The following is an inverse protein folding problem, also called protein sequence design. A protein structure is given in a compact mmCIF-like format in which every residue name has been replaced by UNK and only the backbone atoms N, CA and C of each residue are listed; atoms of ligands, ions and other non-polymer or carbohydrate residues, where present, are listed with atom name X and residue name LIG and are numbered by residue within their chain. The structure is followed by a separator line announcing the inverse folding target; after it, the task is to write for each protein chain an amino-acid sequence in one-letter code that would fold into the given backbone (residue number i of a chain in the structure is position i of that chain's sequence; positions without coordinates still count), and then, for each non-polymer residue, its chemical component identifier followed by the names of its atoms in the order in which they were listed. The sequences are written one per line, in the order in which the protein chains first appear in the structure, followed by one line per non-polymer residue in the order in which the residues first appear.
data_IF_368799726077
#
_entry.id   IF_368799726077
#
_cell.length_a   1.000
_cell.length_b   1.000
_cell.length_c   1.000
_cell.angle_alpha   90.00
_cell.angle_beta   90.00
_cell.angle_gamma   90.00
#
_symmetry.space_group_name_H-M   'P 1'
#
loop_
_entity.id
_entity.type
_entity.pdbx_description
1 polymer ?
#
# COMPACT_ATOMS: atom_id res chain seq x y z
N UNK A 1 -21.63 -5.22 12.05
CA UNK A 1 -20.34 -6.29 11.70
C UNK A 1 -19.03 -5.97 11.05
N UNK A 2 -18.63 -6.63 11.96
CA UNK A 2 -17.07 -6.56 11.68
C UNK A 2 -16.70 -6.10 10.49
N UNK A 3 -15.82 -4.79 9.98
CA UNK A 3 -15.13 -4.53 8.87
C UNK A 3 -13.49 -5.59 8.38
N UNK A 4 -14.43 -6.59 7.63
CA UNK A 4 -12.77 -6.93 6.93
C UNK A 4 -12.36 -6.65 6.04
N UNK A 5 -10.87 -6.51 5.48
CA UNK A 5 -10.67 -6.39 4.37
C UNK A 5 -10.86 -6.57 3.38
N UNK A 6 -11.35 -5.89 2.20
CA UNK A 6 -11.49 -5.83 0.71
C UNK A 6 -10.77 -7.52 0.00
N UNK A 7 -10.01 -7.19 0.38
CA UNK A 7 -8.79 -8.47 -0.26
C UNK A 7 -8.24 -9.40 0.89
N UNK A 8 -9.23 -9.81 1.95
CA UNK A 8 -8.35 -10.67 2.99
C UNK A 8 -8.29 -11.95 2.52
N UNK A 9 -8.85 -12.75 0.97
CA UNK A 9 -7.71 -13.48 0.65
C UNK A 9 -6.34 -13.27 0.22
N UNK A 10 -6.06 -12.66 -0.25
CA UNK A 10 -5.03 -12.35 -0.70
C UNK A 10 -3.74 -11.57 0.25
N UNK A 11 -4.19 -11.74 1.81
CA UNK A 11 -3.40 -11.04 2.29
C UNK A 11 -2.20 -11.71 2.84
N UNK A 12 -2.32 -13.13 2.77
CA UNK A 12 -1.66 -13.68 3.61
C UNK A 12 -1.05 -14.66 2.17
N UNK A 13 -0.63 -13.94 0.92
CA UNK A 13 0.24 -14.32 -0.25
C UNK A 13 -0.05 -16.12 -0.73
N UNK A 14 -1.56 -16.44 -0.80
CA UNK A 14 -1.53 -17.81 -0.70
C UNK A 14 -1.80 -18.18 -1.89
N UNK A 15 -2.19 -17.05 -2.44
CA UNK A 15 -3.04 -17.14 -4.04
C UNK A 15 -1.64 -17.04 -5.52
N UNK A 16 -0.71 -16.18 -4.98
CA UNK A 16 0.83 -16.45 -5.64
C UNK A 16 1.30 -17.53 -6.49
N UNK A 17 1.57 -17.42 -7.50
CA UNK A 17 2.11 -18.82 -8.64
C UNK A 17 3.55 -17.75 -8.83
N UNK A 18 4.10 -17.51 -8.25
CA UNK A 18 5.78 -17.04 -7.80
C UNK A 18 6.35 -16.48 -6.55
N UNK A 19 7.89 -16.40 -6.46
CA UNK A 19 8.01 -16.47 -5.47
C UNK A 19 8.56 -15.22 -4.81
N UNK A 20 8.06 -14.30 -4.09
CA UNK A 20 8.53 -12.73 -3.87
C UNK A 20 9.62 -12.34 -3.95
N UNK A 21 10.26 -11.43 -4.52
CA UNK A 21 11.25 -10.59 -3.08
C UNK A 21 10.84 -9.52 -3.24
N UNK A 22 10.04 -8.72 -3.42
CA UNK A 22 9.63 -7.76 -2.88
C UNK A 22 7.81 -7.50 -2.16
N UNK A 23 7.78 -7.02 -0.77
CA UNK A 23 6.53 -7.33 -0.35
C UNK A 23 5.82 -5.62 -0.05
N UNK A 24 5.43 -4.82 -0.82
CA UNK A 24 4.58 -3.90 -0.42
C UNK A 24 3.76 -3.54 0.62
N UNK A 25 3.23 -3.10 1.52
CA UNK A 25 2.78 -3.23 2.83
C UNK A 25 1.30 -1.95 2.89
N UNK A 26 0.49 -1.81 2.69
CA UNK A 26 -0.39 -1.16 3.02
C UNK A 26 -1.22 -0.88 4.44
N UNK A 27 -1.83 -0.31 4.87
CA UNK A 27 -2.47 -0.21 6.13
C UNK A 27 -3.77 -0.53 5.93
N UNK A 28 -4.93 -0.13 5.64
CA UNK A 28 -6.40 -1.02 5.62
C UNK A 28 -7.10 -0.60 4.07
N UNK A 29 -7.67 -1.44 3.61
CA UNK A 29 -8.90 -1.51 2.22
C UNK A 29 -10.01 -1.92 2.91
N UNK A 30 -10.89 -1.11 3.55
CA UNK A 30 -12.29 -1.58 4.26
C UNK A 30 -13.47 -2.60 2.74
N UNK A 31 -13.84 -3.53 3.42
CA UNK A 31 -14.91 -4.19 2.60
C UNK A 31 -15.89 -2.99 2.32
N UNK A 32 -16.07 -2.10 2.90
CA UNK A 32 -17.27 -1.61 3.29
C UNK A 32 -17.39 0.12 3.83
N UNK A 33 -17.64 1.05 3.23
CA UNK A 33 -19.46 0.58 2.77
C UNK A 33 -18.65 0.47 1.14
N UNK A 34 -20.08 0.53 0.52
CA UNK A 34 -20.47 -0.20 -0.51
C UNK A 34 -20.18 0.77 -1.96
N UNK A 35 -19.39 1.87 -1.54
CA UNK A 35 -18.79 3.04 -2.58
C UNK A 35 -17.19 2.75 -2.70
N UNK A 36 -16.93 1.64 -2.00
CA UNK A 36 -15.27 1.03 -2.55
C UNK A 36 -15.24 0.47 -3.55
N UNK A 37 -14.70 1.28 -4.53
CA UNK A 37 -14.64 0.41 -5.88
C UNK A 37 -12.86 0.05 -6.30
N UNK A 38 -13.14 -0.35 -5.38
CA UNK A 38 -11.43 -0.83 -5.57
C UNK A 38 -11.49 -2.37 -6.13
N UNK A 39 -10.68 -2.59 -7.37
CA UNK A 39 -10.89 -3.79 -8.08
C UNK A 39 -9.42 -4.99 -7.55
N UNK A 40 -8.46 -4.33 -7.03
CA UNK A 40 -7.55 -4.82 -6.52
C UNK A 40 -6.77 -3.80 -5.44
N UNK A 41 -5.47 -4.18 -4.90
CA UNK A 41 -4.64 -3.30 -3.60
C UNK A 41 -4.48 -1.92 -4.44
N UNK A 42 -4.66 -0.71 -3.99
CA UNK A 42 -4.84 0.64 -4.22
C UNK A 42 -5.32 0.89 -5.06
N UNK A 43 -6.44 0.32 -5.87
CA UNK A 43 -7.38 -0.13 -7.13
C UNK A 43 -8.06 1.79 -6.95
N UNK A 44 -8.37 2.20 -5.94
CA UNK A 44 -9.27 3.68 -6.04
C UNK A 44 -8.53 4.55 -7.02
N UNK A 45 -8.12 4.13 -8.12
CA UNK A 45 -7.23 4.98 -9.16
C UNK A 45 -7.46 6.60 -9.05
N UNK A 46 -8.64 7.23 -8.91
CA UNK A 46 -9.34 8.41 -9.20
C UNK A 46 -8.34 9.54 -8.03
N UNK A 47 -7.91 8.93 -7.07
CA UNK A 47 -7.02 9.86 -5.82
C UNK A 47 -5.86 9.16 -5.41
N UNK A 48 -5.38 7.99 -6.08
CA UNK A 48 -4.33 7.15 -5.96
C UNK A 48 -3.30 6.75 -7.33
N UNK A 49 -2.07 6.96 -6.77
CA UNK A 49 -1.18 7.39 -8.01
C UNK A 49 -0.34 5.98 -7.96
N UNK A 50 -0.87 4.83 -7.23
CA UNK A 50 0.18 3.74 -7.29
C UNK A 50 0.48 3.33 -8.22
N UNK A 51 -0.48 3.21 -9.03
CA UNK A 51 -0.67 2.32 -9.89
C UNK A 51 0.01 3.15 -11.49
N UNK A 52 0.24 4.38 -11.00
CA UNK A 52 1.31 5.35 -11.95
C UNK A 52 2.71 4.98 -11.22
N UNK A 53 2.82 5.29 -10.23
CA UNK A 53 4.83 5.21 -10.01
C UNK A 53 5.30 4.17 -10.11
N UNK A 54 4.30 2.97 -9.13
CA UNK A 54 5.32 1.67 -9.09
C UNK A 54 5.97 1.02 -10.54
N UNK A 55 5.01 1.09 -11.48
CA UNK A 55 5.53 0.90 -13.09
C UNK A 55 6.68 1.52 -13.37
N UNK A 56 6.96 3.16 -13.20
CA UNK A 56 7.74 3.90 -13.47
C UNK A 56 9.15 3.49 -12.77
N UNK A 57 8.77 2.99 -11.83
CA UNK A 57 10.32 2.86 -11.05
C UNK A 57 11.14 1.84 -11.76
N UNK A 58 10.13 0.77 -12.92
CA UNK A 58 10.53 -0.23 -13.63
C UNK A 58 10.85 0.63 -15.21
N UNK A 59 10.59 1.89 -15.00
CA UNK A 59 10.96 2.51 -16.10
C UNK A 59 9.37 2.40 -17.30
N UNK A 60 8.56 1.39 -16.90
CA UNK A 60 7.41 1.19 -17.53
C UNK A 60 6.22 2.25 -17.61
N UNK A 61 5.42 2.08 -18.44
CA UNK A 61 4.22 3.28 -18.69
C UNK A 61 2.91 2.79 -17.05
N UNK A 62 2.69 3.82 -16.75
CA UNK A 62 1.56 3.66 -15.73
C UNK A 62 0.53 2.79 -16.06
N UNK A 63 -0.14 2.35 -15.18
CA UNK A 63 -1.08 0.97 -15.26
C UNK A 63 -2.16 1.63 -14.13
N UNK A 64 -2.26 3.00 -14.08
CA UNK A 64 -3.63 3.47 -13.44
C UNK A 64 -5.00 3.67 -14.27
N UNK A 65 -4.29 4.43 -15.63
CA UNK A 65 -5.70 4.40 -16.70
C UNK A 65 -5.82 3.92 -17.86
N UNK A 66 -5.57 2.04 -17.34
CA UNK A 66 -6.18 1.16 -18.31
C UNK A 66 -7.31 0.85 -18.16
N UNK A 67 -7.75 0.20 -19.25
CA UNK A 67 -9.82 -0.30 -19.11
C UNK A 67 -10.02 -0.84 -17.71
N UNK A 68 -10.86 -1.08 -16.69
CA UNK A 68 -11.29 -1.08 -15.76
C UNK A 68 -11.44 -3.03 -15.73
N UNK A 69 -11.85 -3.15 -16.81
CA UNK A 69 -11.78 -4.66 -16.89
C UNK A 69 -10.86 -5.26 -16.93
N UNK A 70 -9.47 -4.35 -17.29
CA UNK A 70 -7.92 -5.06 -17.65
C UNK A 70 -7.30 -5.01 -16.53
N UNK A 71 -8.12 -4.14 -15.16
CA UNK A 71 -6.81 -3.64 -14.11
C UNK A 71 -6.22 -4.62 -13.76
N UNK A 72 -7.32 -5.64 -13.03
CA UNK A 72 -6.47 -6.32 -12.02
C UNK A 72 -5.97 -7.81 -12.58
N UNK A 73 -5.81 -7.82 -13.84
CA UNK A 73 -4.90 -8.98 -14.43
C UNK A 73 -3.49 -8.23 -14.77
N UNK A 74 -3.80 -7.08 -15.09
CA UNK A 74 -2.25 -6.40 -15.69
C UNK A 74 -1.77 -6.20 -14.87
N UNK A 75 -2.53 -5.81 -13.32
CA UNK A 75 -1.55 -5.14 -11.98
C UNK A 75 -1.18 -6.65 -11.96
N UNK A 76 -1.69 -7.80 -11.33
CA UNK A 76 -1.18 -8.79 -11.04
C UNK A 76 0.08 -9.72 -11.91
N UNK A 77 -0.14 -9.39 -13.31
CA UNK A 77 0.88 -9.46 -13.95
C UNK A 77 2.22 -8.64 -14.26
N UNK A 78 2.44 -7.40 -13.81
CA UNK A 78 3.12 -6.75 -13.73
C UNK A 78 3.50 -7.27 -12.28
N UNK A 79 3.36 -7.42 -11.64
CA UNK A 79 3.44 -7.94 -10.24
C UNK A 79 4.46 -9.11 -9.72
N UNK A 80 3.80 -9.83 -10.84
CA UNK A 80 4.33 -11.12 -11.35
C UNK A 80 5.57 -11.52 -11.71
N UNK A 81 5.73 -10.49 -13.00
CA UNK A 81 7.10 -10.12 -13.23
C UNK A 81 8.10 -9.76 -13.02
N UNK A 82 7.55 -8.46 -11.98
CA UNK A 82 8.39 -7.79 -10.84
C UNK A 82 8.88 -8.57 -9.50
N UNK A 83 8.06 -9.49 -9.29
CA UNK A 83 8.02 -10.46 -8.18
C UNK A 83 7.51 -9.74 -7.30
N UNK A 84 6.51 -8.91 -7.10
CA UNK A 84 6.25 -7.90 -5.85
C UNK A 84 4.69 -8.41 -5.62
N UNK A 85 4.93 -8.92 -3.90
CA UNK A 85 4.08 -9.00 -3.29
C UNK A 85 3.03 -8.25 -2.45
N UNK A 86 1.92 -8.07 -2.78
CA UNK A 86 1.31 -7.06 -1.75
C UNK A 86 0.05 -7.71 -0.78
N UNK A 87 0.65 -6.99 0.85
CA UNK A 87 -0.39 -6.56 1.45
C UNK A 87 -0.95 -6.38 2.50
N UNK A 88 -2.03 -5.72 3.47
CA UNK A 88 -2.06 -4.70 4.59
C UNK A 88 -1.86 -4.98 5.81
N UNK A 89 -1.62 -4.09 6.96
CA UNK A 89 -1.28 -4.30 8.42
C UNK A 89 -2.52 -5.07 8.90
N UNK A 90 -3.46 -4.25 8.54
CA UNK A 90 -4.87 -4.92 9.00
C UNK A 90 -5.85 -5.76 8.69
N UNK A 91 -6.29 -6.96 8.53
CA UNK A 91 -7.38 -8.21 8.14
C UNK A 91 -8.35 -7.79 8.60
N UNK A 92 -9.12 -7.25 10.07
CA UNK A 92 -10.41 -7.11 10.20
C UNK A 92 -10.69 -6.01 11.45
N UNK A 93 -11.46 -5.14 11.31
CA UNK A 93 -11.89 -4.20 12.44
C UNK A 93 -12.71 -4.76 13.17
N UNK A 94 -12.63 -5.66 14.49
CA UNK A 94 -13.68 -5.96 15.26
C UNK A 94 -14.96 -5.85 15.57
N UNK A 95 -14.88 -4.41 15.94
CA UNK A 95 -16.02 -2.83 16.66
C UNK A 95 -16.20 -2.89 15.85
N UNK A 96 -16.27 -2.55 14.12
CA UNK A 96 -16.58 -2.13 13.54
C UNK A 96 -18.04 -2.50 13.23
N UNK A 97 -19.21 -1.66 13.04
CA UNK A 97 -20.57 -1.86 12.51
C UNK A 97 -21.10 -0.98 11.60
N UNK A 98 -21.05 -1.86 10.57
CA UNK A 98 -22.26 -1.36 9.29
C UNK A 98 -23.18 -0.75 9.26
N UNK A 99 -23.85 -1.07 10.61
CA UNK A 99 -25.61 -0.40 11.04
C UNK A 99 -25.14 1.20 11.88
N UNK A 100 -24.05 1.42 12.33
CA UNK A 100 -23.66 2.83 12.49
C UNK A 100 -22.57 3.76 11.88
N UNK A 101 -24.42 4.40 11.74
CA UNK A 101 -23.53 5.75 10.42
C UNK A 101 -22.12 6.19 10.48
N UNK A 102 -21.79 6.71 12.02
CA UNK A 102 -20.65 7.17 12.04
C UNK A 102 -19.68 6.26 11.33
N UNK A 103 -19.49 5.13 11.90
CA UNK A 103 -18.41 3.99 11.38
C UNK A 103 -18.62 3.92 9.85
N UNK A 104 -19.48 4.07 9.04
CA UNK A 104 -19.75 3.96 7.78
C UNK A 104 -18.96 5.60 7.24
N UNK A 105 -19.08 6.98 7.94
CA UNK A 105 -18.50 8.03 7.34
C UNK A 105 -16.66 7.70 7.89
N UNK A 106 -16.46 7.32 8.77
CA UNK A 106 -15.22 6.66 9.25
C UNK A 106 -14.35 6.13 7.83
N UNK A 107 -15.22 5.17 7.62
CA UNK A 107 -14.46 3.62 6.93
C UNK A 107 -14.30 4.62 5.48
N UNK A 108 -15.27 5.25 5.37
CA UNK A 108 -15.53 5.43 4.01
C UNK A 108 -14.42 6.65 3.07
N UNK A 109 -13.82 7.38 4.49
CA UNK A 109 -13.00 8.13 3.96
C UNK A 109 -11.49 7.32 3.84
N UNK A 110 -11.31 6.59 4.30
CA UNK A 110 -9.70 5.68 4.19
C UNK A 110 -8.79 5.98 4.56
N UNK A 111 -9.20 6.95 5.54
CA UNK A 111 -7.93 7.56 6.26
C UNK A 111 -7.20 7.01 7.61
N UNK A 112 -6.33 6.62 7.72
CA UNK A 112 -5.71 6.07 8.61
C UNK A 112 -5.56 6.35 10.37
N UNK A 113 -5.77 8.11 10.22
CA UNK A 113 -5.81 8.28 11.42
C UNK A 113 -7.20 8.04 12.25
N UNK A 114 -8.52 8.15 11.31
CA UNK A 114 -9.80 7.68 11.56
C UNK A 114 -9.68 6.44 12.12
N UNK A 115 -9.04 5.32 11.20
CA UNK A 115 -9.24 4.09 11.66
C UNK A 115 -8.59 3.66 13.07
N UNK A 116 -7.32 4.39 13.10
CA UNK A 116 -6.71 4.29 14.33
C UNK A 116 -6.77 4.76 15.53
N UNK A 117 -7.73 5.69 15.18
CA UNK A 117 -8.06 6.87 16.82
C UNK A 117 -9.57 6.18 16.87
N UNK A 118 -10.81 5.92 15.99
CA UNK A 118 -12.01 5.36 16.73
C UNK A 118 -12.39 3.78 16.42
N UNK A 119 -11.19 2.59 16.24
CA UNK A 119 -11.41 1.47 16.52
C UNK A 119 -10.24 1.03 17.48
N UNK A 120 -11.05 -0.02 18.50
CA UNK A 120 -9.70 -0.40 19.02
C UNK A 120 -9.69 -2.18 19.52
N UNK A 121 -10.17 -2.34 18.36
CA UNK A 121 -10.47 -4.50 18.13
C UNK A 121 -10.20 -4.94 17.00
N UNK A 122 -8.73 -5.27 17.02
CA UNK A 122 -7.97 -5.09 15.12
C UNK A 122 -7.95 -6.86 15.21
N UNK A 123 -7.86 -7.46 13.82
CA UNK A 123 -7.06 -8.31 13.52
C UNK A 123 -6.33 -8.52 12.65
N UNK A 124 -4.85 -8.38 13.04
CA UNK A 124 -3.88 -7.63 12.46
C UNK A 124 -3.50 -9.22 11.36
N UNK A 125 -2.76 -8.67 10.04
CA UNK A 125 -2.02 -9.74 8.88
C UNK A 125 -0.68 -10.40 9.61
N UNK A 126 -0.12 -11.29 9.61
CA UNK A 126 1.15 -11.45 10.67
C UNK A 126 2.27 -11.21 9.49
N UNK A 127 2.48 -10.30 9.05
CA UNK A 127 3.36 -9.78 8.23
C UNK A 127 5.02 -10.30 8.50
N UNK A 128 5.00 -10.54 9.86
CA UNK A 128 6.97 -11.18 10.30
C UNK A 128 6.34 -12.71 10.10
N UNK A 129 5.15 -13.64 10.14
CA UNK A 129 4.97 -14.81 9.54
C UNK A 129 5.30 -14.92 8.00
N UNK A 130 4.95 -13.69 7.23
CA UNK A 130 4.64 -13.74 6.09
C UNK A 130 6.38 -14.29 5.79
N UNK A 131 7.16 -12.88 5.87
CA UNK A 131 8.73 -12.96 5.71
C UNK A 131 9.35 -13.85 5.93
N UNK A 132 9.19 -14.60 7.35
CA UNK A 132 9.60 -16.28 7.12
C UNK A 132 9.02 -16.99 6.83
N UNK A 133 7.75 -17.51 6.18
CA UNK A 133 7.39 -18.26 4.89
C UNK A 133 7.85 -18.08 3.64
N UNK A 134 8.23 -16.43 3.41
CA UNK A 134 8.77 -16.13 2.23
C UNK A 134 10.05 -15.70 2.35
N UNK A 135 10.76 -16.60 2.53
CA UNK A 135 12.80 -15.95 2.72
C UNK A 135 13.08 -15.48 1.24
N UNK A 136 12.55 -15.49 0.22
CA UNK A 136 12.44 -14.84 -0.85
C UNK A 136 12.27 -13.58 -1.34
N UNK A 137 11.83 -12.93 -0.04
CA UNK A 137 11.40 -11.53 0.59
C UNK A 137 12.53 -11.04 0.44
N UNK A 138 13.27 -9.82 0.31
CA UNK A 138 14.60 -9.54 0.27
C UNK A 138 13.91 -7.49 0.73
N UNK A 139 13.01 -7.00 0.19
CA UNK A 139 13.03 -6.02 0.30
C UNK A 139 11.46 -5.92 0.66
N UNK A 140 11.22 -4.87 1.49
CA UNK A 140 10.03 -4.55 2.48
C UNK A 140 9.61 -2.84 2.58
N UNK A 141 8.46 -2.84 1.85
CA UNK A 141 7.85 -1.53 1.83
C UNK A 141 6.91 -0.94 2.69
N UNK A 142 6.60 0.07 3.54
CA UNK A 142 5.11 0.75 4.39
C UNK A 142 4.74 1.80 3.01
N UNK A 143 4.00 1.82 2.69
CA UNK A 143 3.14 2.94 1.81
C UNK A 143 2.66 4.06 2.59
N UNK A 144 3.21 4.43 3.57
CA UNK A 144 2.97 6.04 4.38
C UNK A 144 4.36 5.84 5.21
N UNK A 145 4.47 7.59 5.14
CA UNK A 145 5.45 8.19 6.22
C UNK A 145 4.65 9.03 7.05
N UNK A 146 2.97 8.53 7.37
CA UNK A 146 2.61 9.10 8.52
C UNK A 146 2.65 8.32 9.81
N UNK A 147 2.96 9.07 11.15
CA UNK A 147 3.93 9.03 12.29
C UNK A 147 2.15 8.88 13.21
N UNK A 148 1.43 7.85 13.03
CA UNK A 148 0.12 6.83 13.72
C UNK A 148 0.86 6.35 14.83
N UNK A 149 0.76 6.45 16.15
CA UNK A 149 1.39 5.36 16.84
C UNK A 149 0.94 3.66 16.70
N UNK A 150 -0.26 3.40 16.41
CA UNK A 150 -0.78 2.30 16.29
C UNK A 150 -0.13 1.61 15.27
N UNK A 151 -0.09 2.63 13.86
CA UNK A 151 0.91 1.46 12.71
C UNK A 151 2.02 1.49 12.95
N UNK A 152 2.66 2.42 14.05
CA UNK A 152 4.25 2.88 14.36
C UNK A 152 4.90 2.01 15.09
N UNK A 153 4.14 1.25 15.85
CA UNK A 153 3.79 -0.22 16.86
C UNK A 153 4.08 -0.91 16.00
N UNK A 154 3.13 -1.50 14.88
CA UNK A 154 3.14 -2.79 14.43
C UNK A 154 4.38 -2.65 13.01
N UNK A 155 4.48 -1.58 12.75
CA UNK A 155 5.69 -1.40 11.49
C UNK A 155 7.14 -1.75 12.67
N UNK A 156 7.11 -0.88 13.56
CA UNK A 156 8.65 -1.18 14.39
C UNK A 156 9.20 -3.18 14.44
N UNK A 157 7.85 -3.56 14.76
CA UNK A 157 8.32 -5.12 14.85
C UNK A 157 8.22 -5.66 13.66
N UNK A 158 8.22 -5.09 12.47
CA UNK A 158 8.65 -5.36 10.92
C UNK A 158 9.92 -5.14 10.67
N UNK A 159 10.55 -3.93 10.94
CA UNK A 159 11.69 -2.92 10.87
C UNK A 159 12.95 -4.05 11.61
N UNK A 160 12.43 -4.03 12.84
CA UNK A 160 13.17 -5.17 14.02
C UNK A 160 13.90 -6.41 13.49
N UNK A 161 12.42 -7.00 12.65
CA UNK A 161 13.16 -8.34 12.25
C UNK A 161 13.84 -8.16 10.83
N UNK A 162 13.19 -7.01 10.26
CA UNK A 162 13.97 -7.20 8.69
C UNK A 162 15.48 -6.55 9.42
N UNK A 163 15.92 -5.86 10.22
CA UNK A 163 16.97 -5.39 10.29
C UNK A 163 17.55 -6.90 11.07
N UNK A 164 17.31 -7.58 11.94
CA UNK A 164 18.02 -8.66 12.04
C UNK A 164 18.20 -9.84 11.16
N UNK A 165 17.07 -9.69 10.64
CA UNK A 165 17.46 -10.88 8.61
C UNK A 165 17.84 -9.91 7.64
N UNK A 166 19.06 -8.77 7.59
CA UNK A 166 18.82 -8.17 6.43
C UNK A 166 18.09 -8.06 5.21
N UNK A 167 16.94 -7.69 5.38
CA UNK A 167 16.02 -7.40 4.99
C UNK A 167 15.95 -5.75 4.39
N UNK A 168 15.78 -5.24 3.20
CA UNK A 168 15.72 -3.92 3.04
C UNK A 168 14.78 -3.53 3.31
N UNK A 169 14.03 -2.57 4.30
CA UNK A 169 12.98 -2.43 4.82
C UNK A 169 12.80 -0.49 5.13
N UNK A 170 11.78 -0.05 4.13
CA UNK A 170 11.30 1.61 4.08
C UNK A 170 10.17 1.89 4.42
N UNK A 171 9.83 3.03 4.83
CA UNK A 171 8.81 3.80 4.24
C UNK A 171 8.62 4.20 3.15
N UNK A 172 7.61 4.20 2.54
CA UNK A 172 7.55 5.20 1.26
C UNK A 172 6.21 6.41 1.31
N UNK A 173 6.47 7.23 0.65
CA UNK A 173 5.85 8.31 0.08
C UNK A 173 4.29 7.57 0.33
N UNK A 174 3.05 8.25 0.90
CA UNK A 174 1.66 7.69 0.32
C UNK A 174 1.51 7.99 -1.25
N UNK A 175 0.92 7.03 -1.74
CA UNK A 175 0.72 6.77 -3.06
C UNK A 175 -0.47 7.61 -3.41
N UNK A 176 -1.56 8.21 -2.49
CA UNK A 176 -2.75 8.88 -2.01
C UNK A 176 -2.22 10.70 -2.65
N UNK A 177 -3.75 10.84 -2.87
CA UNK A 177 -3.45 12.33 -3.58
C UNK A 177 -3.18 13.42 -2.39
N UNK A 178 -3.44 12.43 -0.83
CA UNK A 178 -3.05 13.72 0.39
C UNK A 178 -1.79 13.41 0.13
N UNK A 179 -0.41 12.90 -0.34
CA UNK A 179 0.84 13.14 -0.46
C UNK A 179 0.90 15.12 -0.98
N UNK A 180 -0.02 15.48 -1.59
CA UNK A 180 0.14 16.97 -2.28
C UNK A 180 0.55 17.68 -1.05
N UNK A 181 -0.28 17.41 0.49
CA UNK A 181 0.18 18.23 1.45
C UNK A 181 1.46 18.23 1.56
N UNK A 182 2.83 17.03 1.20
CA UNK A 182 3.80 17.03 1.47
C UNK A 182 4.87 18.23 0.42
N UNK A 183 4.42 18.38 -0.78
CA UNK A 183 5.01 18.83 -1.38
C UNK A 183 5.88 20.47 -1.45
N UNK A 184 6.98 20.17 -1.13
CA UNK A 184 7.02 21.65 -0.59
C UNK A 184 7.17 22.96 -1.67
N UNK A 185 6.95 23.68 -1.13
CA UNK A 185 6.52 25.07 -1.88
C UNK A 185 7.95 25.60 -3.07
N UNK A 186 7.57 25.69 -4.11
CA UNK A 186 8.34 25.77 -5.31
C UNK A 186 9.10 24.17 -5.69
N UNK A 187 8.52 23.25 -5.80
CA UNK A 187 9.05 21.86 -5.89
C UNK A 187 9.02 21.97 -7.33
N UNK A 188 9.95 21.45 -8.01
CA UNK A 188 9.76 21.01 -9.76
C UNK A 188 10.41 19.70 -9.71
N UNK A 189 9.36 19.48 -10.11
CA UNK A 189 10.29 17.55 -10.45
C UNK A 189 12.05 17.49 -11.45
N UNK A 190 12.40 16.84 -11.16
CA UNK A 190 13.97 16.75 -11.74
C UNK A 190 13.81 15.92 -12.85
N UNK A 191 13.07 14.93 -12.53
CA UNK A 191 12.94 13.71 -14.00
C UNK A 191 11.31 13.74 -14.13
N UNK A 192 10.26 14.76 -14.84
CA UNK A 192 9.32 14.50 -15.53
C UNK A 192 8.78 13.34 -15.80
N UNK A 193 8.25 12.57 -15.64
CA UNK A 193 7.41 11.04 -16.14
C UNK A 193 6.37 11.76 -17.01
N UNK A 194 5.49 11.87 -15.25
CA UNK A 194 3.93 12.69 -15.89
C UNK A 194 3.97 14.19 -16.44
N UNK A 195 2.85 14.48 -16.82
CA UNK A 195 2.42 15.69 -16.85
C UNK A 195 1.39 16.16 -15.48
N UNK A 196 2.22 16.71 -14.36
CA UNK A 196 1.89 17.11 -13.34
C UNK A 196 3.15 16.82 -12.18
N UNK A 197 2.52 17.71 -10.89
CA UNK A 197 3.30 17.97 -10.32
C UNK A 197 3.49 16.69 -8.67
N UNK A 198 1.97 16.28 -8.72
CA UNK A 198 2.15 14.89 -7.65
C UNK A 198 2.90 13.67 -8.04
N UNK A 199 2.30 13.24 -8.84
CA UNK A 199 3.16 11.46 -9.79
C UNK A 199 4.30 11.82 -9.65
N UNK A 200 4.81 12.98 -10.15
CA UNK A 200 6.17 13.00 -9.70
C UNK A 200 6.78 13.09 -9.07
N UNK A 201 6.25 13.91 -7.79
CA UNK A 201 6.70 13.76 -6.65
C UNK A 201 6.67 12.71 -5.49
N UNK A 202 6.06 11.95 -5.91
CA UNK A 202 5.68 10.64 -5.27
C UNK A 202 6.61 9.80 -5.48
N UNK A 203 6.89 9.58 -7.23
CA UNK A 203 7.73 8.84 -7.94
C UNK A 203 9.53 9.45 -7.12
N UNK A 204 9.63 10.55 -7.09
CA UNK A 204 11.06 10.78 -6.85
C UNK A 204 11.56 10.65 -5.50
N UNK A 205 10.10 10.69 -4.47
CA UNK A 205 10.52 9.89 -3.21
C UNK A 205 10.51 8.58 -3.10
N UNK A 206 10.04 7.87 -3.89
CA UNK A 206 9.96 6.51 -4.01
C UNK A 206 11.76 5.55 -4.76
N UNK A 207 11.93 6.41 -5.82
CA UNK A 207 13.15 6.31 -6.00
C UNK A 207 14.29 6.27 -5.06
N UNK A 208 13.90 7.58 -3.99
CA UNK A 208 14.95 7.76 -3.26
C UNK A 208 15.57 6.08 -2.07
N UNK A 209 14.27 5.52 -1.76
CA UNK A 209 14.03 4.45 -0.93
C UNK A 209 13.94 3.02 -1.77
N UNK A 210 13.79 2.92 -2.79
CA UNK A 210 13.47 1.79 -3.43
C UNK A 210 15.47 1.47 -3.85
N UNK A 211 15.21 -0.31 -3.44
CA UNK A 211 16.63 -0.98 -3.23
C UNK A 211 17.20 -1.02 -4.89
N UNK A 212 16.45 -0.84 -5.55
CA UNK A 212 17.01 -0.80 -7.12
C UNK A 212 17.07 1.11 -7.30
N UNK A 213 18.23 1.21 -7.45
CA UNK A 213 19.35 2.36 -7.45
C UNK A 213 19.47 1.90 -9.53
N UNK A 214 18.64 2.29 -10.17
CA UNK A 214 18.80 2.16 -11.53
C UNK A 214 19.47 3.82 -12.14
N UNK A 215 20.44 3.51 -11.97
CA UNK A 215 21.64 4.92 -12.45
C UNK A 215 21.70 4.46 -13.97
#
# INVERSE_FOLDING_TARGET
MPCNHKFIRDLNLENLDFLPTTLIVGTFNPAWPANNQAQWFYGRTRNNYFWDVLPALFQQNGLRNIPAEDKPKTWKDFCQTNKIAMTDLISTINDADELDNEHNVLLSNYSDNNIANSFNDFDLTDVVGLLRRYPTIKSVYLTTLAQIPFFNELWNVIENYSLQNGIHCRRLLTPSGSARYQIPAGYVPQFPVYNGVLANYILENWHQEWHQQNL
#
